data_IF_086624713957
#
_entry.id   IF_086624713957
#
_cell.length_a   1.000
_cell.length_b   1.000
_cell.length_c   1.000
_cell.angle_alpha   90.00
_cell.angle_beta   90.00
_cell.angle_gamma   90.00
#
_symmetry.space_group_name_H-M   'P 1'
#
loop_
_entity.id
_entity.type
_entity.pdbx_description
1 polymer ?
#
# COMPACT_ATOMS: atom_id res chain seq x y z
N UNK A 1 1.01 9.45 41.50
CA UNK A 1 -0.21 8.64 40.44
C UNK A 1 -0.84 8.82 39.54
N UNK A 2 -1.31 10.31 39.24
CA UNK A 2 -2.31 10.84 38.42
C UNK A 2 -1.10 11.04 37.09
N UNK A 3 -0.28 11.57 37.56
CA UNK A 3 0.63 12.24 36.37
C UNK A 3 1.40 10.69 35.56
N UNK A 4 1.62 9.86 36.28
CA UNK A 4 2.22 8.58 34.94
C UNK A 4 0.96 8.28 34.37
N UNK A 5 0.12 7.63 34.95
CA UNK A 5 -1.21 7.73 34.04
C UNK A 5 -1.34 8.39 33.25
N UNK A 6 -1.76 9.96 32.65
CA UNK A 6 -1.31 10.76 31.86
C UNK A 6 -0.55 10.43 30.85
N UNK A 7 0.44 10.10 31.32
CA UNK A 7 1.63 10.04 30.77
C UNK A 7 1.47 8.66 29.16
N UNK A 8 0.87 7.50 29.76
CA UNK A 8 0.39 6.40 29.19
C UNK A 8 -0.45 6.48 28.19
N UNK A 9 -1.66 7.15 28.65
CA UNK A 9 -2.84 7.57 28.25
C UNK A 9 -2.97 8.04 27.26
N UNK A 10 -1.69 9.24 27.31
CA UNK A 10 -1.68 10.36 25.80
C UNK A 10 -1.72 9.47 24.64
N UNK A 11 -0.36 8.69 24.34
CA UNK A 11 0.23 8.27 23.75
C UNK A 11 -0.65 6.99 22.89
N UNK A 12 -1.28 6.45 24.02
CA UNK A 12 -2.29 5.09 23.35
C UNK A 12 -3.74 5.96 22.91
N UNK A 13 -4.35 7.07 23.47
CA UNK A 13 -5.13 8.01 22.98
C UNK A 13 -4.56 8.53 20.97
N UNK A 14 -3.84 8.77 21.03
CA UNK A 14 -3.44 9.13 20.41
C UNK A 14 -3.22 8.44 18.59
N UNK A 15 -2.35 7.41 18.93
CA UNK A 15 -2.23 6.07 18.49
C UNK A 15 -4.23 5.62 17.88
N UNK A 16 -4.60 5.12 18.78
CA UNK A 16 -6.11 5.11 18.54
C UNK A 16 -6.53 6.28 17.54
N UNK A 17 -6.64 7.53 18.07
CA UNK A 17 -6.83 8.71 16.93
C UNK A 17 -6.56 8.44 15.55
N UNK A 18 -5.00 7.89 15.32
CA UNK A 18 -4.66 7.22 14.12
C UNK A 18 -5.01 6.68 13.20
N UNK A 19 -5.36 5.45 14.31
CA UNK A 19 -5.94 4.07 13.57
C UNK A 19 -7.47 4.55 13.17
N UNK A 20 -8.07 5.25 14.09
CA UNK A 20 -9.58 5.15 13.66
C UNK A 20 -9.68 6.47 12.04
N UNK A 21 -8.98 7.48 12.40
CA UNK A 21 -8.84 8.44 11.12
C UNK A 21 -8.04 7.92 10.31
N UNK A 22 -7.31 6.50 10.10
CA UNK A 22 -6.99 5.91 9.17
C UNK A 22 -8.05 5.08 8.29
N UNK A 23 -8.97 4.37 9.71
CA UNK A 23 -9.88 3.60 9.36
C UNK A 23 -11.15 4.43 8.64
N UNK A 24 -11.37 5.25 8.78
CA UNK A 24 -12.38 6.15 8.17
C UNK A 24 -11.75 6.85 6.79
N UNK A 25 -10.67 7.51 6.40
CA UNK A 25 -9.84 7.64 4.92
C UNK A 25 -9.87 6.27 3.87
N UNK A 26 -9.76 5.14 4.35
CA UNK A 26 -9.59 4.24 4.12
C UNK A 26 -11.31 3.68 3.01
N UNK A 27 -12.36 4.11 3.35
CA UNK A 27 -13.33 4.26 3.06
C UNK A 27 -13.07 4.69 1.68
N UNK A 28 -12.26 5.90 1.52
CA UNK A 28 -12.07 6.42 0.30
C UNK A 28 -11.86 5.86 -1.26
N UNK A 29 -10.54 4.59 -0.42
CA UNK A 29 -9.95 4.09 -1.48
C UNK A 29 -8.95 4.59 -2.18
N UNK A 30 -8.58 5.69 -1.67
CA UNK A 30 -7.49 6.26 -2.42
C UNK A 30 -5.85 6.89 -0.98
N UNK A 31 -5.41 5.01 -0.86
CA UNK A 31 -4.91 4.91 0.69
C UNK A 31 -3.24 5.13 -0.17
N UNK A 32 -3.04 5.13 -1.71
CA UNK A 32 -1.81 5.12 -2.32
C UNK A 32 -1.82 6.01 -3.66
N UNK A 33 -0.42 6.92 -3.68
CA UNK A 33 -0.31 7.24 -5.16
C UNK A 33 0.70 6.56 -5.66
N UNK A 34 0.42 6.02 -7.17
CA UNK A 34 1.19 5.43 -8.21
C UNK A 34 1.87 6.12 -9.08
N UNK A 35 3.00 6.43 -8.86
CA UNK A 35 3.59 6.73 -10.02
C UNK A 35 4.18 5.60 -11.46
N UNK A 36 4.25 6.03 -12.62
CA UNK A 36 4.62 4.73 -13.33
C UNK A 36 5.62 5.42 -14.49
N UNK A 37 6.26 5.13 -13.79
CA UNK A 37 7.88 5.21 -15.14
C UNK A 37 8.19 4.15 -16.30
N UNK A 38 9.11 3.96 -17.14
CA UNK A 38 9.55 3.13 -18.18
C UNK A 38 10.12 1.92 -16.77
N UNK A 39 11.16 2.51 -16.22
CA UNK A 39 11.91 1.83 -15.07
C UNK A 39 11.61 1.57 -13.94
N UNK A 40 10.48 2.12 -13.47
CA UNK A 40 9.86 1.79 -12.22
C UNK A 40 8.81 1.70 -11.69
N UNK A 41 8.24 1.56 -11.02
CA UNK A 41 6.95 2.13 -10.03
C UNK A 41 7.10 2.51 -8.64
N UNK A 42 6.69 3.54 -9.06
CA UNK A 42 6.61 4.42 -7.00
C UNK A 42 5.37 4.51 -6.70
N UNK A 43 5.36 3.63 -5.10
CA UNK A 43 3.95 3.71 -4.64
C UNK A 43 4.21 4.10 -3.48
N UNK A 44 3.68 5.16 -3.29
CA UNK A 44 3.83 6.49 -2.04
C UNK A 44 1.88 6.42 -1.64
N UNK A 45 2.03 5.78 0.07
CA UNK A 45 1.45 5.78 0.44
C UNK A 45 1.03 7.24 1.26
N UNK A 46 -0.02 7.57 0.80
CA UNK A 46 -1.07 8.54 1.74
C UNK A 46 -0.85 9.47 2.99
N UNK A 47 -0.97 10.53 3.44
CA UNK A 47 -0.93 11.15 4.72
C UNK A 47 -0.88 10.08 5.49
N UNK A 48 -1.96 9.60 6.97
CA UNK A 48 -1.58 8.92 7.87
C UNK A 48 -1.25 7.13 7.61
N UNK A 49 -1.25 6.71 6.38
CA UNK A 49 -0.95 5.42 5.67
C UNK A 49 0.48 5.32 5.64
N UNK A 50 1.30 6.33 5.45
CA UNK A 50 2.81 6.31 5.94
C UNK A 50 3.00 6.20 7.33
N UNK A 51 2.53 6.33 8.65
CA UNK A 51 2.62 5.91 9.75
C UNK A 51 2.17 4.64 9.68
N UNK A 52 0.90 3.98 9.36
CA UNK A 52 0.35 3.08 10.00
C UNK A 52 0.80 1.77 8.98
N UNK A 53 1.71 1.73 8.06
CA UNK A 53 2.09 0.91 6.95
C UNK A 53 3.76 0.61 7.56
N UNK A 54 4.57 2.16 7.91
CA UNK A 54 5.54 1.71 8.42
C UNK A 54 6.96 2.05 7.50
N UNK A 55 6.01 2.26 6.01
CA UNK A 55 6.85 2.31 4.75
C UNK A 55 6.47 4.32 4.30
N UNK A 56 7.55 4.94 3.85
CA UNK A 56 7.17 6.25 3.13
C UNK A 56 7.04 5.70 1.60
N UNK A 57 7.70 4.77 1.14
CA UNK A 57 7.93 4.77 -0.31
C UNK A 57 7.99 3.16 -0.60
N UNK A 58 7.86 3.08 -1.73
CA UNK A 58 7.83 1.30 -2.32
C UNK A 58 8.32 1.74 -3.84
N UNK A 59 9.51 1.54 -3.93
CA UNK A 59 10.31 1.57 -5.42
C UNK A 59 10.23 0.08 -6.09
N UNK A 60 9.55 -0.14 -6.95
CA UNK A 60 9.27 -1.47 -7.43
C UNK A 60 9.83 -1.55 -9.36
N UNK A 61 11.30 -1.71 -9.45
CA UNK A 61 11.95 -1.98 -10.58
C UNK A 61 10.54 -2.39 -11.68
N UNK A 62 10.59 -1.75 -12.79
CA UNK A 62 9.74 -2.58 -13.80
C UNK A 62 10.37 -4.28 -14.32
N UNK A 63 11.24 -4.38 -14.31
CA UNK A 63 11.88 -5.52 -14.80
C UNK A 63 11.53 -6.98 -13.26
N UNK A 64 10.89 -6.54 -12.38
CA UNK A 64 10.73 -7.43 -11.13
C UNK A 64 8.74 -7.94 -11.25
N UNK A 65 8.41 -6.66 -11.61
CA UNK A 65 7.14 -7.37 -12.30
C UNK A 65 6.24 -8.03 -12.98
N UNK A 66 5.60 -9.43 -12.48
CA UNK A 66 5.84 -10.08 -13.72
C UNK A 66 3.94 -9.93 -14.10
N UNK A 67 3.38 -9.44 -13.02
CA UNK A 67 1.84 -9.58 -13.12
C UNK A 67 0.91 -8.74 -11.97
N UNK A 68 0.12 -7.95 -13.13
CA UNK A 68 -0.72 -6.83 -12.53
C UNK A 68 -1.74 -7.43 -12.29
N UNK A 69 -2.55 -7.48 -11.06
CA UNK A 69 -4.47 -7.91 -11.66
C UNK A 69 -5.16 -6.90 -10.61
N UNK A 70 -6.39 -6.37 -10.61
CA UNK A 70 -7.12 -6.15 -9.85
C UNK A 70 -7.90 -6.63 -9.08
N UNK A 71 -7.82 -6.86 -7.75
CA UNK A 71 -8.35 -7.77 -6.88
C UNK A 71 -9.86 -7.15 -6.31
N UNK A 72 -11.23 -8.34 -6.30
CA UNK A 72 -12.15 -7.69 -5.58
C UNK A 72 -11.86 -7.54 -4.14
N UNK A 73 -12.87 -6.72 -3.68
CA UNK A 73 -12.60 -6.53 -2.58
C UNK A 73 -13.29 -7.71 -1.22
N UNK A 74 -12.20 -8.06 -0.51
CA UNK A 74 -12.83 -9.86 0.49
C UNK A 74 -11.95 -10.73 -0.75
N UNK A 75 -11.53 -10.45 -2.06
CA UNK A 75 -11.14 -11.66 -2.77
C UNK A 75 -9.59 -11.86 -2.91
N UNK A 76 -8.97 -11.41 -1.40
CA UNK A 76 -7.60 -11.92 -1.30
C UNK A 76 -7.54 -10.94 0.07
N UNK A 77 -6.83 -12.15 1.41
CA UNK A 77 -6.54 -12.00 2.96
C UNK A 77 -5.05 -12.06 2.85
N UNK A 78 -4.97 -10.33 3.23
CA UNK A 78 -3.21 -10.61 3.55
C UNK A 78 -2.85 -12.21 4.75
N UNK A 79 -1.81 -12.72 4.01
CA UNK A 79 -1.89 -14.19 4.27
C UNK A 79 -0.13 -14.15 5.60
N UNK A 80 -0.41 -14.63 6.63
CA UNK A 80 0.60 -15.09 7.28
C UNK A 80 0.88 -14.34 8.71
N UNK A 81 2.12 -14.39 9.01
CA UNK A 81 2.66 -13.03 10.08
C UNK A 81 2.79 -11.75 9.96
N UNK A 82 2.42 -11.25 10.43
CA UNK A 82 2.58 -9.34 10.80
C UNK A 82 4.33 -9.05 10.71
N UNK A 83 4.28 -8.76 10.11
CA UNK A 83 6.19 -8.41 9.83
C UNK A 83 6.31 -6.74 9.91
N UNK A 84 5.95 -5.76 10.75
CA UNK A 84 5.33 -4.32 10.68
C UNK A 84 4.11 -3.49 9.99
N UNK A 85 3.33 -4.40 10.71
CA UNK A 85 2.06 -4.32 10.04
C UNK A 85 0.43 -4.01 11.05
N UNK A 86 -0.14 -3.19 10.88
CA UNK A 86 -0.83 -2.80 11.40
C UNK A 86 -2.43 -3.66 10.93
N UNK A 87 -3.15 -4.33 11.62
CA UNK A 87 -4.32 -4.88 11.21
C UNK A 87 -5.68 -4.27 11.99
N UNK A 88 -6.23 -3.53 11.15
CA UNK A 88 -7.75 -3.50 12.50
C UNK A 88 -9.19 -3.58 11.43
N UNK A 89 -10.27 -3.81 11.89
CA UNK A 89 -11.62 -4.02 11.17
C UNK A 89 -11.64 -2.59 10.26
N UNK A 90 -11.63 -2.97 8.79
CA UNK A 90 -11.36 -1.73 7.71
C UNK A 90 -10.16 -1.57 7.76
N UNK A 91 -9.01 -2.17 7.88
CA UNK A 91 -7.75 -1.69 7.22
C UNK A 91 -6.32 -2.80 7.20
N UNK A 92 -6.20 -2.52 6.56
CA UNK A 92 -4.89 -3.33 6.58
C UNK A 92 -3.73 -2.53 5.66
N UNK A 93 -2.35 -2.44 6.67
CA UNK A 93 -1.45 -1.61 6.07
C UNK A 93 0.01 -2.37 7.08
N UNK A 94 1.00 -2.23 6.14
CA UNK A 94 2.22 -2.71 6.21
C UNK A 94 2.56 -4.05 6.10
N UNK A 95 3.93 -4.67 6.03
CA UNK A 95 4.49 -5.89 5.81
C UNK A 95 3.94 -7.14 6.28
N UNK A 96 3.68 -7.90 5.58
CA UNK A 96 3.17 -9.14 5.77
C UNK A 96 3.87 -10.44 5.38
N UNK A 97 4.75 -11.66 6.42
CA UNK A 97 5.08 -12.77 5.74
C UNK A 97 4.36 -13.84 5.68
N UNK A 98 5.29 -14.62 4.71
CA UNK A 98 4.18 -15.58 4.36
C UNK A 98 5.18 -17.29 4.24
N UNK A 99 4.79 -18.42 3.86
CA UNK A 99 5.72 -18.85 3.03
C UNK A 99 5.96 -19.16 1.62
N UNK A 100 5.50 -18.09 0.72
CA UNK A 100 6.01 -17.94 -0.06
C UNK A 100 6.47 -16.55 -0.47
N UNK A 101 6.41 -15.44 0.87
CA UNK A 101 7.66 -14.64 1.42
C UNK A 101 7.02 -13.91 1.58
N UNK A 102 7.79 -12.35 1.46
CA UNK A 102 7.14 -10.86 2.25
C UNK A 102 6.13 -10.00 0.86
N UNK A 103 5.32 -9.72 1.86
CA UNK A 103 4.15 -9.24 0.59
C UNK A 103 3.63 -7.68 1.73
N UNK A 104 3.43 -6.40 0.76
CA UNK A 104 3.07 -5.36 1.05
C UNK A 104 2.00 -4.98 1.24
N UNK A 105 0.88 -4.80 1.81
CA UNK A 105 -0.69 -4.40 2.01
C UNK A 105 -0.88 -3.55 2.55
N UNK A 106 -1.95 -2.18 1.48
CA UNK A 106 -2.04 -0.97 2.22
C UNK A 106 -3.84 -1.05 1.68
N UNK A 107 -4.76 -1.85 2.51
CA UNK A 107 -5.58 -1.90 1.92
C UNK A 107 -7.03 -1.46 2.90
N UNK A 108 -7.89 -0.75 2.40
CA UNK A 108 -9.08 -0.91 3.26
C UNK A 108 -10.41 -1.95 3.08
N UNK A 109 -11.25 -1.81 3.90
CA UNK A 109 -12.69 -2.75 3.54
C UNK A 109 -13.38 -2.29 2.22
N UNK A 110 -13.70 -3.39 1.89
CA UNK A 110 -14.59 -3.05 0.25
C UNK A 110 -14.38 -2.28 -0.81
N UNK A 111 -13.69 -1.97 -0.97
CA UNK A 111 -12.70 -1.54 -2.54
C UNK A 111 -12.24 -2.29 -3.12
N UNK A 112 -11.80 -2.56 -4.58
CA UNK A 112 -11.22 -3.08 -5.63
C UNK A 112 -9.03 -2.43 -5.02
N UNK A 113 -8.73 -3.05 -5.05
CA UNK A 113 -7.36 -3.12 -4.78
C UNK A 113 -6.24 -3.60 -5.99
N UNK A 114 -4.94 -2.87 -6.23
CA UNK A 114 -4.03 -3.21 -7.33
C UNK A 114 -3.24 -4.26 -6.38
N UNK A 115 -3.11 -5.83 -6.88
CA UNK A 115 -2.29 -6.42 -7.12
C UNK A 115 -0.98 -6.61 -8.07
N UNK A 116 0.30 -6.35 -7.58
CA UNK A 116 1.08 -6.81 -8.53
C UNK A 116 2.14 -7.42 -7.89
N UNK A 117 2.64 -8.54 -8.31
CA UNK A 117 3.31 -9.70 -8.19
C UNK A 117 4.93 -9.33 -8.53
N UNK A 118 5.72 -9.98 -8.04
CA UNK A 118 7.28 -9.75 -8.22
C UNK A 118 8.07 -10.88 -8.47
N UNK A 119 8.72 -11.29 -9.54
CA UNK A 119 9.60 -12.51 -9.60
C UNK A 119 10.97 -12.32 -8.41
N UNK A 120 11.65 -11.18 -8.06
CA UNK A 120 12.77 -11.14 -7.06
C UNK A 120 12.45 -9.74 -6.24
N UNK A 121 13.17 -10.37 -5.65
CA UNK A 121 13.55 -9.12 -4.20
C UNK A 121 12.74 -9.21 -3.18
N UNK A 122 12.82 -8.37 -1.85
CA UNK A 122 12.78 -8.00 -0.73
C UNK A 122 10.91 -8.27 -0.61
N UNK A 123 10.13 -8.18 -1.66
CA UNK A 123 8.43 -8.48 -1.61
C UNK A 123 8.47 -9.60 -2.88
N UNK A 124 7.34 -10.32 -2.38
CA UNK A 124 6.66 -10.93 -3.58
C UNK A 124 5.61 -10.66 -4.08
N UNK A 125 4.93 -9.85 -3.67
CA UNK A 125 3.68 -9.10 -3.86
C UNK A 125 3.68 -7.72 -3.30
N UNK A 126 2.39 -7.00 -3.76
CA UNK A 126 2.24 -5.66 -3.40
C UNK A 126 0.32 -5.40 -3.20
N UNK A 127 0.08 -5.56 -2.93
CA UNK A 127 -1.67 -5.46 -2.68
C UNK A 127 -1.80 -3.73 -1.84
N UNK A 128 -2.75 -2.38 -2.95
CA UNK A 128 -2.65 -1.69 -2.64
C UNK A 128 -3.57 -0.67 -3.09
N UNK A 129 -5.15 -0.19 -2.26
CA UNK A 129 -5.83 0.60 -2.82
C UNK A 129 -5.50 2.03 -3.50
N UNK A 130 -6.18 2.08 -4.21
CA UNK A 130 -5.84 3.51 -4.81
C UNK A 130 -6.81 3.81 -5.82
N UNK A 131 -7.49 5.03 -6.16
CA UNK A 131 -8.65 5.55 -6.39
C UNK A 131 -8.97 4.83 -8.09
N UNK A 132 -8.50 4.48 -8.76
CA UNK A 132 -8.76 3.75 -10.41
C UNK A 132 -7.36 2.94 -10.03
N UNK A 133 -8.21 1.69 -9.51
CA UNK A 133 -7.07 0.30 -9.82
C UNK A 133 -6.99 -0.22 -11.51
N UNK A 134 -7.97 -0.24 -11.67
CA UNK A 134 -7.96 -0.44 -13.49
C UNK A 134 -7.35 0.24 -14.25
N UNK A 135 -7.37 1.82 -13.99
CA UNK A 135 -6.65 2.60 -15.01
C UNK A 135 -4.92 2.56 -14.81
N UNK A 136 -4.71 2.39 -13.43
CA UNK A 136 -3.36 2.11 -13.03
C UNK A 136 -2.54 1.06 -13.63
N UNK A 137 -3.57 -0.36 -13.17
CA UNK A 137 -3.12 -1.56 -13.61
C UNK A 137 -2.85 -0.95 -15.63
N UNK A 138 -3.99 -0.51 -16.22
CA UNK A 138 -3.41 -0.80 -17.55
C UNK A 138 -2.16 0.31 -17.99
N UNK A 139 -1.70 1.18 -17.11
CA UNK A 139 -0.92 2.13 -17.65
C UNK A 139 0.42 1.47 -16.65
N UNK A 140 0.39 0.75 -15.91
CA UNK A 140 1.53 -0.48 -15.80
C UNK A 140 1.88 -1.59 -16.99
N UNK A 141 0.80 -2.25 -17.31
CA UNK A 141 0.58 -3.37 -18.07
C UNK A 141 1.38 -2.44 -19.44
N UNK A 142 1.46 -1.63 -19.88
CA UNK A 142 0.94 -0.34 -21.06
C UNK A 142 2.81 0.25 -20.95
N UNK A 143 3.19 0.15 -19.71
CA UNK A 143 4.32 0.87 -19.77
C UNK A 143 5.63 1.18 -20.38
N UNK A 144 6.07 -0.05 -21.00
CA UNK A 144 6.87 -0.33 -22.14
C UNK A 144 6.34 0.26 -23.51
N UNK A 145 5.37 0.39 -23.85
CA UNK A 145 4.68 1.10 -24.96
C UNK A 145 4.63 2.82 -25.12
N UNK A 146 4.59 3.07 -23.92
CA UNK A 146 4.70 4.92 -24.12
C UNK A 146 5.97 5.72 -24.82
N UNK A 147 5.04 6.49 -26.04
CA UNK A 147 6.19 7.28 -26.35
C UNK A 147 7.52 8.04 -25.45
N UNK A 148 8.20 8.04 -25.29
CA UNK A 148 9.45 8.42 -24.69
C UNK A 148 9.52 9.70 -24.77
N UNK A 149 8.31 10.38 -24.80
CA UNK A 149 8.72 11.58 -24.94
C UNK A 149 8.57 12.62 -23.11
N UNK A 150 9.45 12.60 -22.79
CA UNK A 150 10.12 13.49 -21.78
C UNK A 150 9.57 14.77 -21.67
N UNK A 151 8.93 15.67 -20.54
CA UNK A 151 8.79 16.86 -20.74
C UNK A 151 10.21 17.43 -20.88
N UNK A 152 10.33 18.28 -22.25
CA UNK A 152 11.12 19.13 -21.94
C UNK A 152 11.47 20.68 -21.16
N UNK A 153 12.33 20.49 -20.88
CA UNK A 153 12.28 21.34 -19.92
C UNK A 153 12.69 22.65 -20.68
N UNK A 154 11.62 23.63 -20.38
CA UNK A 154 11.82 25.04 -21.04
C UNK A 154 12.49 25.76 -19.52
#
# INVERSE_FOLDING_TARGET
MFSELLQVMLPLAVILGVVLHGVTLAKTGDLAEISVSEREILISPRSVFKILSLRWNIRLPSEAITSVSVVLPGGVQAPGLRYGAVFFPGLTAGTYMAPDGMSYWLTGQRLPALEITLREGPLSYVVVQVRDPEAVATRIRNRGNAPSGGPGRG
#
